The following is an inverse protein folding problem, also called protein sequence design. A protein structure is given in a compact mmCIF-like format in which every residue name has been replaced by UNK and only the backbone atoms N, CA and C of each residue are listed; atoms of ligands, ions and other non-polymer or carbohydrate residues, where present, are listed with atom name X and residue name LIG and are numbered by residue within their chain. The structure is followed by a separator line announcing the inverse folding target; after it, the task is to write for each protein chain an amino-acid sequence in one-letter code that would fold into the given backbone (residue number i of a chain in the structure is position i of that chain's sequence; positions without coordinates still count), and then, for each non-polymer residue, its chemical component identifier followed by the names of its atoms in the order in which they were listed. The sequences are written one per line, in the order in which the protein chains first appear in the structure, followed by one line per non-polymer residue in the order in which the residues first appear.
data_IF_515876154688
#
_entry.id   IF_515876154688
#
_cell.length_a   1.000
_cell.length_b   1.000
_cell.length_c   1.000
_cell.angle_alpha   90.00
_cell.angle_beta   90.00
_cell.angle_gamma   90.00
#
_symmetry.space_group_name_H-M   'P 1'
#
loop_
_entity.id
_entity.type
_entity.pdbx_description
1 polymer ?
#
# COMPACT_ATOMS: atom_id res chain seq x y z
N UNK A 1 17.48 -11.81 16.79
CA UNK A 1 15.70 -11.15 17.05
C UNK A 1 15.77 -10.49 15.73
N UNK A 2 15.04 -10.76 15.32
CA UNK A 2 13.68 -10.64 13.98
C UNK A 2 13.24 -9.10 14.02
N UNK A 3 13.75 -8.62 12.78
CA UNK A 3 13.93 -6.98 12.40
C UNK A 3 13.09 -6.74 11.59
N UNK A 4 11.63 -5.65 11.91
CA UNK A 4 11.42 -5.51 10.26
C UNK A 4 11.51 -3.45 10.58
N UNK A 5 11.81 -3.65 9.23
CA UNK A 5 12.16 -1.80 9.14
C UNK A 5 11.24 -1.03 8.75
N UNK A 6 11.01 -0.42 8.70
CA UNK A 6 9.86 1.15 8.56
C UNK A 6 9.41 0.71 7.37
N UNK A 7 10.18 0.15 6.66
CA UNK A 7 9.43 0.44 4.81
C UNK A 7 9.07 -0.91 4.97
N UNK A 8 9.33 -1.84 5.73
CA UNK A 8 8.40 -3.47 5.56
C UNK A 8 7.30 -3.42 6.27
N UNK A 9 7.02 -2.69 7.73
CA UNK A 9 6.32 -2.48 8.44
C UNK A 9 5.21 -1.60 7.61
N UNK A 10 5.50 -0.93 6.92
CA UNK A 10 4.12 0.30 6.42
C UNK A 10 3.79 -1.04 5.08
N UNK A 11 4.93 -1.80 4.32
CA UNK A 11 4.40 -2.32 2.84
C UNK A 11 3.10 -3.20 3.92
N UNK A 12 3.51 -4.36 4.51
CA UNK A 12 2.32 -5.07 5.59
C UNK A 12 1.27 -4.54 6.02
N UNK A 13 1.59 -3.04 6.02
CA UNK A 13 0.17 -2.09 6.41
C UNK A 13 -0.45 -1.93 5.18
N UNK A 14 0.36 -1.66 4.46
CA UNK A 14 -0.42 -2.06 2.73
C UNK A 14 -1.40 -2.81 2.49
N UNK A 15 -0.27 -4.27 2.90
CA UNK A 15 -1.08 -5.13 2.35
C UNK A 15 -2.68 -5.52 3.03
N UNK A 16 -1.99 -5.60 4.26
CA UNK A 16 -3.23 -5.69 5.47
C UNK A 16 -4.92 -4.53 4.78
N UNK A 17 -4.53 -3.17 4.49
CA UNK A 17 -5.60 -2.40 4.04
C UNK A 17 -6.09 -3.00 3.04
N UNK A 18 -5.24 -3.63 2.10
CA UNK A 18 -6.19 -4.30 1.25
C UNK A 18 -6.97 -4.82 1.25
N UNK A 19 -6.43 -6.10 1.90
CA UNK A 19 -6.79 -7.17 2.50
C UNK A 19 -8.39 -7.63 2.84
N UNK A 20 -8.60 -6.13 3.51
CA UNK A 20 -10.01 -6.20 4.18
C UNK A 20 -10.80 -5.69 3.17
N UNK A 21 -10.69 -5.29 2.03
CA UNK A 21 -11.70 -4.59 0.55
C UNK A 21 -11.97 -5.74 0.48
N UNK A 22 -12.96 -5.83 -0.50
CA UNK A 22 -13.99 -6.98 -1.33
C UNK A 22 -13.09 -6.84 -2.39
N UNK A 23 -12.77 -8.20 -3.00
CA UNK A 23 -11.68 -8.79 -4.08
C UNK A 23 -12.78 -8.50 -5.22
N UNK A 24 -11.35 -7.56 -5.74
CA UNK A 24 -11.35 -6.36 -6.95
C UNK A 24 -12.26 -4.63 -7.01
N UNK A 25 -12.13 -4.56 -5.18
CA UNK A 25 -12.30 -3.43 -5.02
C UNK A 25 -11.15 -2.29 -5.29
N UNK A 26 -11.03 -1.40 -5.08
CA UNK A 26 -10.38 -0.33 -5.50
C UNK A 26 -10.28 0.88 -4.64
N UNK A 27 -8.57 1.14 -4.13
CA UNK A 27 -8.76 1.83 -3.09
C UNK A 27 -8.11 3.40 -3.41
N UNK A 28 -8.40 4.44 -3.36
CA UNK A 28 -7.92 5.75 -3.70
C UNK A 28 -6.52 5.46 -2.78
N UNK A 29 -5.40 5.52 -3.22
CA UNK A 29 -3.93 6.43 -2.48
C UNK A 29 -4.15 7.17 -1.34
N UNK A 30 -4.69 8.04 -1.04
CA UNK A 30 -5.38 8.98 -0.38
C UNK A 30 -5.71 8.51 0.51
N UNK A 31 -6.73 7.55 0.41
CA UNK A 31 -7.37 6.67 1.60
C UNK A 31 -6.59 5.79 2.28
N UNK A 32 -5.38 5.02 1.49
CA UNK A 32 -4.54 4.00 2.34
C UNK A 32 -3.42 5.23 2.86
N UNK A 33 -3.47 6.10 2.54
CA UNK A 33 -2.56 6.97 3.21
C UNK A 33 -3.30 7.71 4.55
N UNK A 34 -4.02 7.69 4.81
CA UNK A 34 -5.25 8.39 5.85
C UNK A 34 -4.91 7.53 6.84
N UNK A 35 -5.48 6.34 6.45
CA UNK A 35 -6.37 5.26 6.98
C UNK A 35 -4.72 4.31 7.67
N UNK A 36 -3.63 4.36 7.24
CA UNK A 36 -2.52 3.91 7.56
C UNK A 36 -1.56 4.72 8.06
N UNK A 37 -1.72 5.98 8.21
CA UNK A 37 -0.63 7.09 8.39
C UNK A 37 0.64 6.86 8.03
N UNK A 38 0.72 6.64 6.60
CA UNK A 38 1.92 6.57 5.74
C UNK A 38 2.14 8.09 5.16
N UNK A 39 3.68 7.88 5.80
CA UNK A 39 4.08 9.33 5.04
C UNK A 39 3.62 9.36 3.24
N UNK A 40 3.21 10.32 1.96
CA UNK A 40 3.00 10.05 1.42
C UNK A 40 3.97 9.58 0.30
N UNK A 41 5.00 10.45 0.49
CA UNK A 41 6.35 9.66 -0.51
C UNK A 41 6.83 8.12 0.07
N UNK A 42 6.45 7.39 1.17
CA UNK A 42 6.80 6.39 1.58
C UNK A 42 5.80 5.78 0.48
N UNK A 43 4.24 5.63 0.73
CA UNK A 43 3.34 5.25 0.26
C UNK A 43 3.62 4.81 -1.52
N UNK A 44 3.73 5.78 -1.73
CA UNK A 44 3.97 5.85 -3.35
C UNK A 44 5.16 4.67 -3.50
N UNK A 45 6.38 5.04 -2.89
CA UNK A 45 7.39 4.35 -3.34
C UNK A 45 6.88 2.74 -3.01
N UNK A 46 6.33 2.13 -1.90
CA UNK A 46 5.85 0.89 -1.55
C UNK A 46 4.54 0.72 -2.15
N UNK A 47 3.99 1.34 -3.01
CA UNK A 47 3.13 0.63 -3.61
C UNK A 47 3.87 0.54 -4.67
N UNK A 48 5.16 1.30 -5.88
CA UNK A 48 5.33 0.69 -6.64
C UNK A 48 6.13 -0.65 -6.73
N UNK A 49 6.73 -0.61 -5.66
CA UNK A 49 7.15 -1.50 -5.30
C UNK A 49 6.56 -3.03 -5.41
N UNK A 50 5.07 -2.92 -4.51
CA UNK A 50 4.55 -4.13 -4.79
C UNK A 50 3.43 -4.52 -6.14
N UNK A 51 3.74 -3.18 -6.82
CA UNK A 51 3.19 -3.54 -8.27
C UNK A 51 4.23 -4.49 -8.84
N UNK A 52 5.17 -3.89 -8.84
CA UNK A 52 6.26 -4.46 -9.85
C UNK A 52 6.55 -6.03 -9.38
N UNK A 53 6.16 -6.59 -8.04
CA UNK A 53 6.20 -7.72 -7.29
C UNK A 53 5.42 -8.66 -8.01
N UNK A 54 3.97 -7.51 -8.53
CA UNK A 54 2.68 -8.35 -8.79
C UNK A 54 1.87 -8.76 -7.46
N UNK A 55 1.94 -7.93 -6.78
CA UNK A 55 1.37 -8.12 -5.34
C UNK A 55 -0.14 -7.22 -5.10
N UNK A 56 0.30 -5.98 -6.32
CA UNK A 56 -0.72 -4.98 -6.02
C UNK A 56 -1.52 -4.62 -7.80
N UNK A 57 -2.32 -4.18 -7.57
CA UNK A 57 -2.46 -3.95 -9.20
C UNK A 57 -2.81 -2.27 -8.87
N UNK A 58 -2.04 -1.10 -9.71
CA UNK A 58 -2.48 0.06 -9.99
C UNK A 58 -3.05 0.44 -10.98
N UNK A 59 -4.13 1.28 -11.40
CA UNK A 59 -5.01 1.75 -12.26
C UNK A 59 -4.61 3.35 -12.21
N UNK A 60 -4.30 3.92 -13.48
CA UNK A 60 -4.11 5.36 -13.56
C UNK A 60 -5.18 6.00 -14.07
N UNK A 61 -5.47 7.38 -13.42
CA UNK A 61 -6.40 8.15 -13.49
C UNK A 61 -6.35 9.07 -12.31
N UNK A 62 -7.51 10.03 -12.16
CA UNK A 62 -7.56 11.11 -11.42
C UNK A 62 -8.48 10.33 -10.14
N UNK A 63 -7.59 10.81 -9.08
CA UNK A 63 -8.27 9.76 -7.80
C UNK A 63 -8.12 10.38 -6.55
#
# INVERSE_FOLDING_TARGET
MFRINRRTDYAIRVMVCLARRPAGARLPTPTIQEEMLIPRAFLQRIIADLSRAGLVRTFPGPS
#
